data_IF_009487432318
#
_entry.id   IF_009487432318
#
_cell.length_a   1.000
_cell.length_b   1.000
_cell.length_c   1.000
_cell.angle_alpha   90.00
_cell.angle_beta   90.00
_cell.angle_gamma   90.00
#
_symmetry.space_group_name_H-M   'P 1'
#
loop_
_entity.id
_entity.type
_entity.pdbx_description
1 polymer ?
#
# COMPACT_ATOMS: atom_id res chain seq x y z
N UNK A 1 19.17 -18.98 7.34
CA UNK A 1 18.95 -17.78 6.43
C UNK A 1 20.34 -17.45 5.39
N UNK A 2 19.70 -16.94 3.88
CA UNK A 2 20.28 -16.11 3.22
C UNK A 2 21.75 -15.67 4.17
N UNK A 3 22.62 -15.15 4.22
CA UNK A 3 23.26 -13.61 5.31
C UNK A 3 22.75 -13.02 4.09
N UNK A 4 22.08 -11.88 5.17
CA UNK A 4 21.77 -10.06 5.02
C UNK A 4 22.42 -9.44 3.59
N UNK A 5 23.49 -10.13 3.84
CA UNK A 5 25.03 -9.72 3.08
C UNK A 5 24.48 -9.83 2.04
N UNK A 6 24.22 -11.07 1.70
CA UNK A 6 23.64 -11.68 -0.15
C UNK A 6 22.40 -10.83 -0.64
N UNK A 7 21.67 -10.24 0.11
CA UNK A 7 20.61 -9.79 -0.65
C UNK A 7 21.14 -7.90 -0.64
N UNK A 8 21.37 -7.67 -1.80
CA UNK A 8 21.87 -6.32 -2.36
C UNK A 8 20.67 -5.51 -3.26
N UNK A 9 19.76 -6.43 -3.44
CA UNK A 9 18.57 -5.59 -4.36
C UNK A 9 16.78 -6.00 -3.94
N UNK A 10 15.92 -5.39 -4.42
CA UNK A 10 14.71 -5.88 -4.39
C UNK A 10 14.56 -7.15 -5.34
N UNK A 11 14.78 -7.43 -6.43
CA UNK A 11 14.79 -9.07 -6.68
C UNK A 11 15.34 -9.99 -5.99
N UNK A 12 16.91 -9.76 -5.41
CA UNK A 12 17.01 -10.80 -4.14
C UNK A 12 15.55 -11.30 -3.02
N UNK A 13 15.10 -9.99 -2.49
CA UNK A 13 14.57 -9.85 -1.24
C UNK A 13 13.13 -10.85 -2.17
N UNK A 14 12.95 -10.55 -2.89
CA UNK A 14 11.48 -11.21 -3.84
C UNK A 14 12.22 -12.95 -4.22
N UNK A 15 12.95 -13.40 -4.37
CA UNK A 15 13.74 -14.70 -4.13
C UNK A 15 13.38 -15.73 -2.89
N UNK A 16 13.83 -14.75 -1.92
CA UNK A 16 13.72 -15.02 -0.34
C UNK A 16 12.14 -15.08 -0.07
N UNK A 17 11.87 -14.70 -0.54
CA UNK A 17 10.14 -14.04 -0.38
C UNK A 17 8.98 -15.63 -0.98
N UNK A 18 9.50 -15.83 -2.15
CA UNK A 18 9.33 -17.10 -2.82
C UNK A 18 9.29 -18.46 -2.26
N UNK A 19 10.56 -18.27 -1.42
CA UNK A 19 10.89 -19.60 -0.89
C UNK A 19 10.23 -19.65 0.73
N UNK A 20 10.16 -18.77 0.99
CA UNK A 20 9.63 -18.83 2.80
C UNK A 20 8.18 -18.77 2.88
N UNK A 21 7.64 -17.92 1.73
CA UNK A 21 6.29 -17.67 1.81
C UNK A 21 5.23 -18.41 1.13
N UNK A 22 3.79 -19.19 2.02
CA UNK A 22 3.03 -20.00 0.61
C UNK A 22 2.77 -19.52 -0.50
N UNK A 23 2.97 -19.80 -1.84
CA UNK A 23 2.75 -19.61 -2.74
C UNK A 23 1.64 -18.48 -2.99
N UNK A 24 0.30 -19.01 -2.50
CA UNK A 24 -0.90 -18.56 -2.62
C UNK A 24 -1.10 -16.56 -2.41
N UNK A 25 0.04 -16.78 -0.97
CA UNK A 25 -0.10 -15.38 -0.45
C UNK A 25 1.48 -14.52 -1.49
N UNK A 26 2.05 -15.27 -1.90
CA UNK A 26 3.38 -14.91 -2.84
C UNK A 26 2.33 -13.98 -4.61
N UNK A 27 1.58 -15.04 -4.73
CA UNK A 27 0.52 -14.77 -6.03
C UNK A 27 -0.21 -13.49 -5.72
N UNK A 28 -0.41 -13.39 -4.73
CA UNK A 28 -1.54 -12.47 -3.85
C UNK A 28 -0.63 -11.22 -4.18
N UNK A 29 0.52 -10.80 -3.98
CA UNK A 29 1.32 -9.57 -3.69
C UNK A 29 2.13 -9.48 -5.01
N UNK A 30 1.99 -10.29 -5.79
CA UNK A 30 3.04 -10.47 -7.28
C UNK A 30 2.14 -10.56 -8.29
N UNK A 31 1.01 -10.35 -8.61
CA UNK A 31 -0.09 -9.94 -9.58
C UNK A 31 -0.52 -8.92 -9.88
N UNK A 32 -1.13 -8.50 -11.54
CA UNK A 32 -1.90 -7.57 -11.67
C UNK A 32 -2.97 -8.26 -12.12
N UNK A 33 -3.93 -7.63 -12.29
CA UNK A 33 -5.15 -7.65 -13.00
C UNK A 33 -4.78 -8.35 -14.23
N UNK A 34 -6.27 -9.05 -14.57
CA UNK A 34 -6.13 -9.69 -15.89
C UNK A 34 -4.99 -9.51 -17.02
N UNK A 35 -4.31 -9.48 -17.80
CA UNK A 35 -3.65 -9.88 -18.93
C UNK A 35 -2.23 -9.45 -18.15
N UNK A 36 -2.12 -8.69 -17.00
CA UNK A 36 -0.91 -8.10 -16.29
C UNK A 36 -0.36 -7.17 -16.58
N UNK A 37 -0.68 -6.58 -17.86
CA UNK A 37 -0.28 -5.49 -19.11
C UNK A 37 0.23 -4.48 -18.31
N UNK A 38 -0.55 -3.51 -17.37
CA UNK A 38 -0.15 -2.70 -16.54
C UNK A 38 0.79 -2.71 -15.67
N UNK A 39 0.66 -4.27 -15.02
CA UNK A 39 1.61 -4.67 -14.20
C UNK A 39 3.21 -4.68 -14.31
N UNK A 40 3.39 -5.40 -15.78
CA UNK A 40 4.75 -5.15 -16.40
C UNK A 40 5.45 -3.67 -16.68
N UNK A 41 3.82 -2.81 -17.32
CA UNK A 41 4.47 -1.70 -18.11
C UNK A 41 5.09 -0.94 -16.60
N UNK A 42 4.50 -0.62 -15.27
CA UNK A 42 4.80 -0.13 -14.29
C UNK A 42 6.17 -0.03 -13.78
N UNK A 43 6.84 -1.09 -14.32
CA UNK A 43 8.37 -1.41 -13.70
C UNK A 43 8.93 -0.73 -14.78
N UNK A 44 8.71 -1.16 -16.29
CA UNK A 44 9.41 -1.36 -17.66
C UNK A 44 9.80 0.21 -17.92
N UNK A 45 8.42 0.93 -17.60
CA UNK A 45 8.63 2.64 -18.30
C UNK A 45 9.69 3.34 -17.88
N UNK A 46 10.24 2.98 -16.27
CA UNK A 46 10.86 3.82 -15.71
C UNK A 46 12.47 4.03 -16.73
N UNK A 47 12.81 2.75 -17.14
CA UNK A 47 13.32 2.64 -18.21
C UNK A 47 13.59 3.62 -19.41
N UNK A 48 12.26 4.09 -20.18
CA UNK A 48 12.48 5.39 -20.75
C UNK A 48 13.26 6.59 -20.13
N UNK A 49 12.92 6.84 -18.61
CA UNK A 49 13.99 8.06 -18.44
C UNK A 49 15.25 7.62 -18.36
N UNK A 50 16.06 8.73 -18.49
CA UNK A 50 17.88 8.34 -18.47
C UNK A 50 18.44 9.38 -17.86
N UNK A 51 19.27 9.03 -16.79
CA UNK A 51 19.90 9.75 -16.09
C UNK A 51 21.27 10.23 -17.02
N UNK A 52 21.42 11.89 -16.54
CA UNK A 52 22.79 12.31 -17.47
C UNK A 52 23.66 12.89 -16.53
N UNK A 53 25.01 11.96 -16.62
CA UNK A 53 25.49 11.76 -15.13
C UNK A 53 26.12 13.20 -15.52
N UNK A 54 26.91 14.32 -14.38
CA UNK A 54 27.75 14.80 -14.37
C UNK A 54 29.00 14.60 -13.45
N UNK A 55 30.34 15.05 -13.60
CA UNK A 55 31.38 14.68 -13.66
C UNK A 55 31.70 15.92 -12.82
N UNK A 56 32.74 15.37 -11.47
CA UNK A 56 33.87 16.92 -10.49
C UNK A 56 32.71 18.04 -9.77
N UNK A 57 31.74 17.18 -9.84
CA UNK A 57 30.67 17.79 -8.48
C UNK A 57 31.19 17.04 -7.15
N UNK A 58 31.65 18.40 -6.19
CA UNK A 58 31.67 17.98 -4.63
C UNK A 58 30.33 17.74 -4.08
N UNK A 59 30.39 15.90 -3.64
CA UNK A 59 29.29 15.51 -3.04
C UNK A 59 29.37 15.34 -1.89
N UNK A 60 30.58 15.83 -0.98
CA UNK A 60 30.57 15.58 0.49
C UNK A 60 29.20 16.48 1.47
N UNK A 61 28.27 17.10 0.99
CA UNK A 61 27.11 17.45 1.63
C UNK A 61 25.83 16.60 1.06
N UNK A 62 26.10 15.48 0.25
CA UNK A 62 24.98 14.99 -0.18
C UNK A 62 23.97 14.34 0.80
N UNK A 63 22.57 14.99 0.49
CA UNK A 63 21.39 14.05 1.78
C UNK A 63 20.37 13.94 0.83
N UNK A 64 19.74 12.85 1.03
CA UNK A 64 18.60 12.11 0.58
C UNK A 64 17.25 12.50 1.70
N UNK A 65 17.80 12.83 2.51
CA UNK A 65 16.39 13.16 3.73
C UNK A 65 15.91 14.19 3.47
N UNK A 66 14.32 13.77 3.79
CA UNK A 66 13.23 15.11 2.97
C UNK A 66 12.23 15.19 4.31
N UNK A 67 11.49 16.15 4.17
CA UNK A 67 10.12 16.32 4.47
C UNK A 67 8.69 15.65 3.98
N UNK A 68 7.69 14.88 4.26
CA UNK A 68 6.87 14.24 3.56
C UNK A 68 5.52 14.46 4.86
N UNK A 69 4.68 15.11 4.03
CA UNK A 69 3.73 15.84 4.85
C UNK A 69 4.06 16.36 6.07
N UNK A 70 5.49 16.97 6.04
CA UNK A 70 5.92 17.80 7.62
C UNK A 70 6.69 16.78 8.40
N UNK A 71 6.20 15.56 8.12
CA UNK A 71 7.03 14.13 9.25
C UNK A 71 8.39 14.25 8.36
N UNK A 72 9.91 14.47 8.73
CA UNK A 72 11.53 13.87 8.63
C UNK A 72 11.29 12.83 8.20
N UNK A 73 12.14 12.24 6.86
CA UNK A 73 12.30 10.97 6.48
C UNK A 73 13.68 10.66 6.24
N UNK A 74 14.16 9.91 6.26
CA UNK A 74 15.55 9.81 6.17
C UNK A 74 15.83 9.18 4.57
N UNK A 75 15.10 9.13 3.90
CA UNK A 75 15.07 9.26 1.93
C UNK A 75 13.45 9.36 1.63
N UNK A 76 13.46 9.55 0.58
CA UNK A 76 12.20 9.81 0.16
C UNK A 76 10.95 8.95 -0.31
N UNK A 77 10.97 8.10 0.98
CA UNK A 77 9.69 7.09 0.40
C UNK A 77 9.63 6.66 1.51
N UNK A 78 8.17 5.67 1.93
CA UNK A 78 7.01 5.35 2.22
C UNK A 78 7.11 3.98 2.20
N UNK A 79 6.94 3.36 3.43
CA UNK A 79 6.19 1.65 3.04
C UNK A 79 4.97 1.65 2.11
N UNK A 80 4.65 1.59 1.24
CA UNK A 80 2.95 1.14 0.83
C UNK A 80 2.06 0.51 1.68
N UNK A 81 1.00 0.90 1.34
CA UNK A 81 -0.17 0.33 2.87
C UNK A 81 -0.57 -0.83 1.33
N UNK A 82 -0.23 -2.00 1.49
CA UNK A 82 -0.16 -3.67 1.75
C UNK A 82 -1.53 -4.19 2.52
N UNK A 83 -1.95 -4.89 1.85
CA UNK A 83 -3.25 -5.67 2.92
C UNK A 83 -2.73 -7.46 2.97
N UNK A 84 -3.18 -8.45 4.03
CA UNK A 84 -2.63 -9.45 4.22
C UNK A 84 -1.45 -9.64 4.76
N UNK A 85 -0.35 -8.63 5.27
CA UNK A 85 0.99 -8.54 5.56
C UNK A 85 1.21 -9.76 6.50
N UNK A 86 0.36 -9.85 7.31
CA UNK A 86 0.88 -10.89 8.43
C UNK A 86 -0.05 -12.27 8.20
N UNK A 87 -0.33 -12.44 7.34
CA UNK A 87 -0.79 -13.91 5.97
C UNK A 87 0.46 -14.23 5.69
N UNK A 88 1.38 -13.12 5.03
CA UNK A 88 2.65 -14.00 4.55
C UNK A 88 3.44 -13.73 5.61
N UNK A 89 3.80 -12.73 6.60
CA UNK A 89 4.42 -13.21 8.05
C UNK A 89 3.63 -12.77 9.11
N UNK A 90 3.68 -13.55 10.02
CA UNK A 90 3.34 -14.11 11.43
C UNK A 90 3.74 -12.08 11.94
N UNK A 91 2.47 -11.11 12.38
CA UNK A 91 2.86 -9.96 13.07
C UNK A 91 3.59 -9.43 12.04
N UNK A 92 3.26 -8.89 10.71
CA UNK A 92 4.03 -8.06 9.21
C UNK A 92 3.74 -7.00 9.59
N UNK A 93 2.80 -6.51 9.58
CA UNK A 93 2.30 -5.51 9.59
C UNK A 93 3.22 -4.25 11.34
N UNK A 94 3.10 -4.92 12.25
CA UNK A 94 3.95 -4.56 13.31
C UNK A 94 5.75 -4.76 13.17
N UNK A 95 6.03 -5.96 12.54
CA UNK A 95 7.28 -5.65 11.74
C UNK A 95 7.74 -4.89 10.91
N UNK A 96 6.93 -4.38 9.85
CA UNK A 96 7.16 -3.66 8.66
C UNK A 96 7.13 -1.78 9.29
N UNK A 97 6.30 -1.64 10.47
CA UNK A 97 5.90 -0.53 11.34
C UNK A 97 7.27 -0.05 11.87
N UNK A 98 7.67 -0.97 12.85
CA UNK A 98 8.96 -0.88 13.47
C UNK A 98 10.64 -0.99 12.45
N UNK A 99 10.28 -1.35 11.66
CA UNK A 99 11.69 -1.65 10.63
C UNK A 99 11.40 -0.32 9.98
N UNK A 100 10.09 0.26 9.38
CA UNK A 100 9.98 1.68 9.33
C UNK A 100 10.70 2.74 10.33
N UNK A 101 10.27 2.99 11.16
CA UNK A 101 10.47 3.43 12.32
C UNK A 101 11.84 3.61 12.84
N UNK A 102 12.30 2.22 12.45
CA UNK A 102 14.35 2.38 12.75
C UNK A 102 15.01 2.85 11.64
N UNK A 103 14.41 2.68 10.73
CA UNK A 103 15.27 3.19 9.58
C UNK A 103 14.56 4.79 8.83
N UNK A 104 13.55 5.33 9.78
CA UNK A 104 13.37 6.83 10.00
C UNK A 104 12.54 6.87 8.23
N UNK A 105 11.64 6.02 7.96
CA UNK A 105 10.42 6.40 6.98
C UNK A 105 9.14 6.45 7.22
N UNK A 106 8.33 6.83 6.98
CA UNK A 106 7.02 6.52 7.01
C UNK A 106 6.33 5.11 6.58
N UNK A 107 5.43 4.47 7.84
CA UNK A 107 4.75 3.12 7.11
C UNK A 107 3.16 3.30 7.33
N UNK A 108 2.74 2.83 5.83
CA UNK A 108 1.43 3.15 5.71
C UNK A 108 0.54 2.11 6.24
N UNK A 109 -0.48 1.75 6.75
CA UNK A 109 -1.13 0.50 7.53
C UNK A 109 -2.25 0.76 6.66
N UNK A 110 -2.67 -0.95 6.06
CA UNK A 110 -3.71 -0.74 5.45
C UNK A 110 -5.10 -1.41 6.32
N UNK A 111 -6.30 -0.88 6.01
CA UNK A 111 -7.15 -1.13 6.43
C UNK A 111 -8.01 -2.89 6.44
N UNK A 112 -7.10 -3.13 5.27
CA UNK A 112 -7.03 -4.76 4.74
C UNK A 112 -5.72 -5.67 5.57
N UNK A 113 -5.12 -4.71 6.98
CA UNK A 113 -4.41 -5.95 7.44
C UNK A 113 -4.86 -6.87 8.86
N UNK A 114 -3.85 -7.83 9.15
CA UNK A 114 -4.34 -8.69 9.92
C UNK A 114 -3.97 -8.55 11.07
N UNK A 115 -2.83 -7.33 11.43
CA UNK A 115 -2.54 -6.51 12.67
C UNK A 115 -3.77 -5.35 12.74
N UNK A 116 -4.46 -5.53 13.98
CA UNK A 116 -5.33 -3.98 14.64
C UNK A 116 -4.51 -2.97 14.34
N UNK A 117 -4.84 -1.50 14.31
CA UNK A 117 -4.40 -0.35 14.07
C UNK A 117 -3.81 -0.25 15.51
N UNK A 118 -4.56 -0.62 16.85
CA UNK A 118 -3.74 -0.57 18.34
C UNK A 118 -2.76 -1.71 17.82
N UNK A 119 -2.56 -3.15 17.52
CA UNK A 119 -1.52 -3.44 17.45
C UNK A 119 0.06 -3.01 16.95
N UNK A 120 -0.09 -2.02 15.94
CA UNK A 120 0.69 -1.58 15.01
C UNK A 120 1.22 0.16 16.22
N UNK A 121 0.66 0.60 16.79
CA UNK A 121 0.15 1.58 17.85
C UNK A 121 0.82 1.31 18.99
N UNK A 122 1.13 0.36 19.78
CA UNK A 122 1.16 0.09 20.63
C UNK A 122 2.80 -1.21 20.71
N UNK A 123 2.99 -1.29 19.04
CA UNK A 123 4.20 -2.10 18.89
C UNK A 123 5.55 -0.93 18.54
N UNK A 124 4.91 0.97 18.42
CA UNK A 124 5.71 1.78 17.64
C UNK A 124 5.74 2.75 18.60
N UNK A 125 6.65 3.43 18.39
CA UNK A 125 6.70 4.95 18.79
C UNK A 125 6.71 6.19 18.35
N UNK A 126 6.76 5.80 17.10
CA UNK A 126 6.72 7.15 15.85
C UNK A 126 4.98 6.65 15.33
N UNK A 127 4.44 8.46 14.89
CA UNK A 127 3.17 7.89 14.35
C UNK A 127 3.17 7.31 12.63
N UNK A 128 2.24 6.45 12.32
CA UNK A 128 2.17 6.00 10.82
C UNK A 128 1.20 6.66 10.44
N UNK A 129 0.61 6.21 9.18
CA UNK A 129 -0.37 6.44 8.73
C UNK A 129 -1.28 5.78 8.88
N UNK A 130 -2.74 5.66 8.03
CA UNK A 130 -3.36 4.31 8.00
C UNK A 130 -4.04 5.09 6.44
N UNK A 131 -4.18 3.49 5.71
CA UNK A 131 -4.87 3.90 4.65
C UNK A 131 -6.77 3.20 4.73
N UNK A 132 -7.44 4.02 4.45
CA UNK A 132 -8.61 3.52 4.41
C UNK A 132 -9.34 3.41 2.95
N UNK A 133 -10.35 2.48 2.99
CA UNK A 133 -11.07 2.37 1.82
C UNK A 133 -12.48 2.63 2.35
N UNK A 134 -13.32 3.17 1.34
CA UNK A 134 -14.96 3.96 1.67
C UNK A 134 -15.48 2.47 1.37
N UNK A 135 -16.56 2.52 2.18
CA UNK A 135 -17.41 1.47 2.76
C UNK A 135 -18.58 2.14 2.80
N UNK A 136 -19.95 1.24 2.40
CA UNK A 136 -21.30 1.38 2.32
C UNK A 136 -21.33 1.82 4.26
N UNK A 137 -21.10 1.10 4.85
CA UNK A 137 -21.25 1.21 6.21
C UNK A 137 -20.46 2.57 6.98
N UNK A 138 -21.02 3.76 6.65
CA UNK A 138 -20.59 4.80 7.18
C UNK A 138 -20.01 5.32 8.89
N UNK A 139 -20.81 4.23 9.42
CA UNK A 139 -20.68 4.41 11.07
C UNK A 139 -19.53 3.40 11.56
N UNK A 140 -19.36 2.19 10.67
CA UNK A 140 -17.74 1.15 10.29
C UNK A 140 -16.47 2.82 10.40
N UNK A 141 -16.84 3.08 9.23
CA UNK A 141 -16.19 4.01 8.64
C UNK A 141 -15.35 5.30 9.45
N UNK A 142 -16.60 5.98 10.55
CA UNK A 142 -16.84 6.96 11.05
C UNK A 142 -15.66 5.72 12.96
N UNK A 143 -16.03 4.85 12.66
CA UNK A 143 -15.14 4.13 13.66
C UNK A 143 -13.60 3.74 13.70
N UNK A 144 -13.31 3.22 12.60
CA UNK A 144 -12.08 3.75 11.73
C UNK A 144 -11.51 4.74 11.89
N UNK A 145 -11.53 5.57 11.62
CA UNK A 145 -11.23 7.09 11.44
C UNK A 145 -11.18 7.50 12.90
N UNK A 146 -11.79 7.66 13.83
CA UNK A 146 -11.64 7.42 15.15
C UNK A 146 -10.78 6.94 16.08
N UNK A 147 -10.43 5.39 15.59
CA UNK A 147 -9.32 4.43 16.16
C UNK A 147 -7.98 4.71 15.55
N UNK A 148 -8.11 5.39 14.55
CA UNK A 148 -6.85 5.92 14.02
C UNK A 148 -6.49 7.27 14.29
N UNK A 149 -7.33 8.01 14.82
CA UNK A 149 -7.31 9.20 15.96
C UNK A 149 -6.39 9.17 16.78
N UNK A 150 -7.57 7.89 18.17
CA UNK A 150 -7.14 7.55 19.06
C UNK A 150 -5.28 6.88 18.84
N UNK A 151 -5.12 6.06 18.28
CA UNK A 151 -3.50 5.35 17.72
C UNK A 151 -3.15 6.60 17.67
N UNK A 152 -2.67 7.64 17.03
CA UNK A 152 -2.06 9.25 16.89
C UNK A 152 -1.57 9.11 15.66
N UNK A 153 -2.33 8.27 14.49
CA UNK A 153 -1.80 8.31 13.17
C UNK A 153 -1.73 9.76 12.27
N UNK A 154 -0.73 9.59 12.08
CA UNK A 154 -0.48 11.31 11.54
C UNK A 154 -0.90 11.81 9.96
N UNK A 155 -1.68 10.86 9.60
CA UNK A 155 -2.00 11.12 8.01
C UNK A 155 -3.28 9.85 7.99
N UNK A 156 -4.17 10.52 6.94
CA UNK A 156 -5.15 9.47 6.27
C UNK A 156 -4.96 9.19 4.86
N UNK A 157 -4.49 8.15 4.60
CA UNK A 157 -4.57 7.93 2.96
C UNK A 157 -6.03 7.26 2.60
N UNK A 158 -7.14 7.95 1.69
CA UNK A 158 -8.10 7.67 1.34
C UNK A 158 -7.75 6.80 -0.25
N UNK A 159 -7.77 5.59 -0.17
CA UNK A 159 -7.78 5.10 -1.27
C UNK A 159 -9.12 5.18 -2.52
N UNK A 160 -9.49 5.68 -3.76
CA UNK A 160 -10.10 5.87 -4.55
C UNK A 160 -10.53 4.99 -5.72
N UNK A 161 -9.18 4.01 -5.86
CA UNK A 161 -9.56 3.36 -6.82
C UNK A 161 -9.58 2.05 -7.32
N UNK A 162 -10.78 1.54 -6.12
CA UNK A 162 -11.30 0.29 -5.40
C UNK A 162 -12.74 0.30 -5.39
N UNK A 163 -13.28 1.06 -6.48
CA UNK A 163 -14.90 0.92 -6.92
C UNK A 163 -15.20 -0.18 -7.31
N UNK A 164 -14.52 -0.93 -8.39
CA UNK A 164 -14.96 -2.34 -8.82
C UNK A 164 -13.72 -2.96 -8.91
N UNK A 165 -13.16 -4.20 -8.20
CA UNK A 165 -12.45 -4.86 -7.98
C UNK A 165 -12.03 -5.73 -9.44
N UNK A 166 -10.56 -5.59 -9.78
CA UNK A 166 -9.79 -6.02 -10.58
C UNK A 166 -9.58 -7.59 -10.71
N UNK A 167 -10.29 -8.17 -11.35
CA UNK A 167 -9.98 -9.44 -11.66
C UNK A 167 -8.84 -9.80 -11.78
N UNK A 168 -8.01 -10.68 -10.59
CA UNK A 168 -6.76 -11.47 -10.50
C UNK A 168 -6.85 -12.63 -10.35
N UNK A 169 -6.49 -13.33 -12.14
CA UNK A 169 -6.24 -14.87 -12.56
C UNK A 169 -6.12 -15.13 -11.38
N UNK A 170 -4.43 -15.07 -10.61
CA UNK A 170 -3.68 -15.43 -9.60
C UNK A 170 -4.33 -15.79 -8.35
N UNK A 171 -5.08 -15.14 -7.92
CA UNK A 171 -5.86 -14.93 -6.63
C UNK A 171 -7.22 -16.14 -7.02
N UNK A 172 -7.85 -16.12 -7.66
CA UNK A 172 -8.65 -16.79 -8.38
C UNK A 172 -8.52 -18.28 -8.58
N UNK A 173 -6.99 -18.50 -9.03
CA UNK A 173 -6.35 -20.28 -9.15
C UNK A 173 -5.98 -20.51 -7.95
N UNK A 174 -5.87 -19.47 -6.48
CA UNK A 174 -5.14 -19.79 -5.94
C UNK A 174 -6.22 -20.26 -4.49
N UNK A 175 -7.79 -20.00 -5.29
CA UNK A 175 -8.95 -20.20 -4.57
C UNK A 175 -8.44 -18.86 -3.04
N UNK A 176 -8.23 -17.63 -3.35
CA UNK A 176 -7.87 -16.64 -2.80
C UNK A 176 -9.07 -15.55 -3.38
N UNK A 177 -10.07 -16.04 -3.51
CA UNK A 177 -11.69 -15.65 -3.95
C UNK A 177 -12.52 -15.34 -2.73
N UNK A 178 -13.65 -14.95 -2.61
CA UNK A 178 -14.38 -14.73 -1.68
C UNK A 178 -15.72 -15.52 -1.81
N UNK A 179 -15.61 -16.70 -0.99
CA UNK A 179 -15.20 -16.82 0.26
C UNK A 179 -13.83 -17.63 -0.39
N UNK A 180 -13.01 -17.84 0.52
CA UNK A 180 -11.40 -18.61 0.47
C UNK A 180 -11.84 -20.03 0.55
N UNK A 181 -11.06 -20.53 -0.69
CA UNK A 181 -10.94 -21.77 -0.71
C UNK A 181 -9.97 -22.59 -0.83
N UNK A 182 -9.28 -23.38 0.47
CA UNK A 182 -8.30 -23.96 0.65
C UNK A 182 -8.37 -25.05 -0.08
N UNK A 183 -7.59 -24.97 -1.46
CA UNK A 183 -7.15 -26.35 -2.63
C UNK A 183 -6.40 -27.26 -1.25
N UNK A 184 -6.41 -28.88 -1.98
CA UNK A 184 -5.26 -29.58 -1.31
C UNK A 184 -3.78 -29.01 -1.72
N UNK A 185 -3.53 -28.49 -2.87
CA UNK A 185 -2.47 -28.24 -3.51
C UNK A 185 -1.84 -26.83 -2.55
N UNK A 186 -2.86 -26.11 -1.70
CA UNK A 186 -2.52 -25.26 -0.77
C UNK A 186 -1.76 -25.70 0.26
N UNK A 187 -2.31 -26.43 0.62
CA UNK A 187 -2.10 -27.00 1.51
C UNK A 187 -0.24 -27.79 2.08
N UNK A 188 -1.18 -28.39 1.37
CA UNK A 188 0.60 -29.15 0.40
C UNK A 188 1.76 -28.22 0.43
N UNK A 189 1.56 -27.07 0.24
CA UNK A 189 2.73 -25.57 -0.34
C UNK A 189 2.98 -25.35 0.92
N UNK A 190 1.50 -25.03 1.87
CA UNK A 190 2.30 -24.59 2.97
C UNK A 190 2.95 -25.17 3.87
N UNK A 191 2.77 -26.55 4.12
CA UNK A 191 3.57 -27.19 4.67
C UNK A 191 5.11 -27.44 4.15
N UNK A 192 4.93 -27.06 3.02
CA UNK A 192 6.45 -27.04 2.47
C UNK A 192 7.10 -25.69 3.50
N UNK A 193 6.68 -24.92 4.03
CA UNK A 193 7.47 -23.84 4.15
C UNK A 193 6.88 -23.66 6.01
N UNK A 194 7.99 -24.51 6.77
CA UNK A 194 7.67 -25.02 8.06
C UNK A 194 8.27 -23.28 8.67
N UNK A 195 9.22 -22.75 8.37
CA UNK A 195 9.33 -21.29 9.06
C UNK A 195 7.73 -20.36 9.19
N UNK A 196 6.88 -20.79 8.20
CA UNK A 196 5.88 -20.29 8.37
C UNK A 196 4.83 -19.85 8.84
N UNK A 197 5.00 -21.72 9.16
CA UNK A 197 3.52 -22.19 9.47
C UNK A 197 3.92 -22.30 11.18
N UNK A 198 5.57 -22.47 11.48
CA UNK A 198 5.49 -22.00 13.19
C UNK A 198 5.26 -20.72 13.18
N UNK A 199 5.66 -19.57 12.69
CA UNK A 199 5.31 -17.92 12.83
C UNK A 199 3.29 -18.25 13.24
N UNK A 200 2.68 -18.60 11.83
CA UNK A 200 1.63 -18.78 12.55
C UNK A 200 1.07 -19.87 13.38
N UNK A 201 1.34 -20.44 13.93
CA UNK A 201 0.81 -21.04 15.05
C UNK A 201 1.26 -20.24 15.99
N UNK A 202 2.08 -19.87 16.53
CA UNK A 202 3.09 -18.49 17.25
C UNK A 202 2.07 -17.63 17.70
N UNK A 203 1.28 -16.58 16.40
CA UNK A 203 0.44 -15.62 16.36
C UNK A 203 -0.82 -15.73 16.88
N UNK A 204 -1.16 -14.96 17.48
CA UNK A 204 -3.26 -14.87 17.52
C UNK A 204 -3.56 -13.97 16.84
N UNK A 205 -2.93 -13.15 15.88
CA UNK A 205 -3.64 -12.86 14.76
C UNK A 205 -3.47 -13.11 13.39
N UNK A 206 -4.61 -13.49 12.95
CA UNK A 206 -4.91 -14.54 11.76
C UNK A 206 -6.39 -14.36 11.02
N UNK A 207 -6.84 -13.30 11.26
CA UNK A 207 -7.93 -12.52 10.71
C UNK A 207 -7.52 -10.90 10.49
N UNK A 208 -9.03 -10.32 9.81
CA UNK A 208 -8.34 -9.08 9.75
C UNK A 208 -8.64 -8.21 10.80
N UNK A 209 -7.95 -7.71 11.25
CA UNK A 209 -7.69 -7.32 12.94
C UNK A 209 -8.51 -6.05 12.81
N UNK A 210 -8.84 -4.85 11.97
CA UNK A 210 -9.06 -3.98 11.83
C UNK A 210 -10.85 -3.95 11.86
N UNK A 211 -11.13 -5.30 11.56
CA UNK A 211 -12.73 -5.43 10.96
C UNK A 211 -13.72 -6.71 11.59
N UNK A 212 -12.75 -7.97 11.99
CA UNK A 212 -13.12 -8.32 12.89
C UNK A 212 -13.53 -8.15 14.57
N UNK A 213 -14.52 -8.32 14.98
CA UNK A 213 -15.28 -7.67 16.35
C UNK A 213 -15.48 -6.37 16.35
N UNK A 214 -15.31 -5.87 15.31
CA UNK A 214 -16.07 -4.50 15.42
C UNK A 214 -17.32 -4.39 14.18
N UNK A 215 -17.43 -5.04 13.87
CA UNK A 215 -18.53 -5.25 13.03
C UNK A 215 -19.59 -6.37 13.29
N UNK A 216 -20.91 -6.53 13.33
CA UNK A 216 -21.47 -7.17 13.83
C UNK A 216 -22.07 -8.79 12.86
N UNK A 217 -21.89 -9.44 13.52
CA UNK A 217 -22.79 -10.72 12.68
C UNK A 217 -21.03 -11.08 11.69
N UNK A 218 -19.66 -11.00 12.16
CA UNK A 218 -18.64 -11.36 11.66
C UNK A 218 -18.02 -12.35 12.20
N UNK A 219 -18.05 -13.60 12.19
CA UNK A 219 -17.38 -14.53 12.98
C UNK A 219 -16.70 -15.16 12.04
N UNK A 220 -16.53 -15.35 10.93
CA UNK A 220 -15.58 -16.38 10.82
C UNK A 220 -15.16 -15.87 9.35
N UNK A 221 -14.32 -16.47 8.38
CA UNK A 221 -13.72 -15.66 6.89
C UNK A 221 -15.06 -15.88 6.11
N UNK A 222 -15.73 -16.79 6.20
CA UNK A 222 -17.18 -16.75 4.67
C UNK A 222 -17.94 -15.32 5.07
N UNK A 223 -18.21 -15.46 6.44
CA UNK A 223 -18.92 -14.06 6.50
C UNK A 223 -17.97 -12.92 6.35
N UNK A 224 -16.97 -12.51 6.64
CA UNK A 224 -15.93 -11.71 6.46
C UNK A 224 -15.68 -11.40 5.06
N UNK A 225 -15.85 -12.33 4.41
CA UNK A 225 -15.53 -12.41 2.76
C UNK A 225 -17.06 -11.65 1.95
N UNK A 226 -17.93 -12.39 2.19
CA UNK A 226 -19.10 -11.90 1.64
C UNK A 226 -19.24 -10.41 2.00
N UNK A 227 -19.05 -10.07 3.36
CA UNK A 227 -19.43 -8.66 3.87
C UNK A 227 -18.18 -7.43 3.08
N UNK A 228 -16.88 -8.15 3.26
CA UNK A 228 -15.90 -7.23 2.65
C UNK A 228 -16.61 -7.10 1.08
N UNK A 229 -16.98 -7.95 0.08
CA UNK A 229 -17.49 -7.99 -0.74
C UNK A 229 -18.67 -7.29 -1.57
N UNK A 230 -19.59 -7.34 -0.44
CA UNK A 230 -20.38 -6.24 -0.47
C UNK A 230 -20.23 -4.85 0.50
N UNK A 231 -19.33 -4.80 0.90
CA UNK A 231 -18.92 -3.16 1.00
C UNK A 231 -18.38 -2.55 0.62
N UNK A 232 -17.76 -2.53 -0.36
CA UNK A 232 -17.31 -1.84 -1.82
C UNK A 232 -18.57 -0.47 -1.96
N UNK A 233 -18.53 0.62 -2.15
CA UNK A 233 -19.03 1.62 -2.57
C UNK A 233 -18.79 2.10 -3.96
N UNK A 234 -19.50 1.25 -5.01
CA UNK A 234 -19.87 1.90 -6.56
C UNK A 234 -19.96 3.48 -6.69
N UNK A 235 -20.59 3.91 -5.68
CA UNK A 235 -20.94 5.34 -6.36
C UNK A 235 -20.23 6.41 -5.01
N UNK A 236 -19.21 5.85 -4.70
CA UNK A 236 -17.98 6.62 -4.27
C UNK A 236 -17.89 8.06 -4.99
N UNK A 237 -18.09 9.06 -4.82
CA UNK A 237 -17.45 10.37 -5.10
C UNK A 237 -16.81 11.71 -4.16
N UNK A 238 -16.44 12.84 -5.16
CA UNK A 238 -15.37 13.76 -4.23
C UNK A 238 -16.38 14.12 -3.06
N UNK A 239 -17.87 14.22 -2.64
CA UNK A 239 -18.40 14.64 -1.69
C UNK A 239 -17.90 13.32 -0.28
N UNK A 240 -18.05 12.49 -0.69
CA UNK A 240 -17.11 11.38 0.16
C UNK A 240 -16.15 11.70 0.33
N UNK A 241 -15.06 12.01 -0.30
CA UNK A 241 -13.96 12.45 0.17
C UNK A 241 -13.76 13.87 1.03
N UNK A 242 -14.88 14.94 1.22
CA UNK A 242 -15.15 15.59 1.47
C UNK A 242 -15.82 15.69 2.95
N UNK A 243 -16.67 14.53 2.96
CA UNK A 243 -17.58 13.96 4.19
C UNK A 243 -16.11 13.14 5.14
N UNK A 244 -15.21 12.47 4.83
CA UNK A 244 -14.11 11.54 4.99
C UNK A 244 -12.84 12.82 5.71
N UNK A 245 -12.69 13.89 5.12
CA UNK A 245 -11.87 15.06 5.60
C UNK A 245 -12.98 15.96 7.11
N UNK A 246 -13.94 16.06 6.61
CA UNK A 246 -14.91 16.58 7.83
C UNK A 246 -14.65 15.38 9.02
N UNK A 247 -14.71 14.58 8.92
CA UNK A 247 -14.24 13.34 9.70
C UNK A 247 -12.70 12.87 10.56
N UNK A 248 -12.01 13.37 9.41
CA UNK A 248 -10.75 13.21 10.00
C UNK A 248 -10.10 14.74 9.74
N UNK A 249 -9.69 15.47 11.05
CA UNK A 249 -8.94 16.70 11.13
C UNK A 249 -7.25 16.75 10.90
N UNK A 250 -6.96 15.94 10.42
CA UNK A 250 -5.08 15.77 10.21
C UNK A 250 -5.03 15.69 8.91
N UNK A 251 -4.05 15.77 8.01
CA UNK A 251 -3.46 15.12 6.95
C UNK A 251 -4.21 14.00 6.39
N UNK A 252 -4.95 14.73 5.15
CA UNK A 252 -5.52 13.76 4.03
C UNK A 252 -4.88 13.50 2.59
N UNK A 253 -4.37 11.89 2.33
CA UNK A 253 -4.15 11.89 1.29
C UNK A 253 -4.94 11.07 0.62
N UNK A 254 -5.33 11.24 -0.65
CA UNK A 254 -5.73 10.90 -1.98
C UNK A 254 -5.08 9.66 -2.94
N UNK A 255 -5.12 8.27 -2.71
CA UNK A 255 -4.33 7.46 -3.69
C UNK A 255 -5.69 7.13 -4.70
N UNK A 256 -5.02 6.69 -5.75
CA UNK A 256 -5.20 6.29 -6.93
C UNK A 256 -5.54 7.06 -7.86
N UNK A 257 -5.15 8.31 -7.78
CA UNK A 257 -4.68 9.35 -9.31
C UNK A 257 -4.09 9.15 -10.00
N UNK A 258 -4.82 9.01 -11.63
CA UNK A 258 -3.80 8.50 -12.79
C UNK A 258 -4.41 9.83 -13.86
N UNK A 259 -5.09 10.79 -13.13
CA UNK A 259 -5.26 11.74 -14.23
C UNK A 259 -5.33 13.53 -13.47
N UNK A 260 -5.18 14.20 -14.46
CA UNK A 260 -5.05 15.74 -14.02
C UNK A 260 -5.94 16.09 -13.38
N UNK A 261 -8.00 15.86 -13.57
CA UNK A 261 -8.80 16.34 -13.39
C UNK A 261 -8.90 15.32 -12.49
N UNK A 262 -8.80 14.51 -11.71
CA UNK A 262 -8.62 14.19 -10.51
C UNK A 262 -7.93 14.53 -9.77
N UNK A 263 -6.50 14.93 -10.28
CA UNK A 263 -5.62 15.85 -9.04
C UNK A 263 -6.40 16.75 -9.09
N UNK A 264 -6.63 17.50 -9.94
CA UNK A 264 -7.09 18.99 -9.48
C UNK A 264 -8.55 18.79 -8.37
N UNK A 265 -9.10 17.93 -8.80
CA UNK A 265 -10.64 17.83 -7.65
C UNK A 265 -10.06 17.28 -6.60
N UNK A 266 -9.09 16.99 -6.18
CA UNK A 266 -8.37 16.02 -4.95
C UNK A 266 -8.33 17.01 -3.87
N UNK A 267 -7.24 18.25 -4.57
CA UNK A 267 -6.79 19.56 -4.19
C UNK A 267 -8.03 20.12 -3.79
N UNK A 268 -8.58 20.19 -4.28
CA UNK A 268 -10.36 21.15 -4.27
C UNK A 268 -11.63 20.46 -3.37
N UNK A 269 -10.75 19.56 -3.20
CA UNK A 269 -11.91 18.31 -2.24
C UNK A 269 -10.61 18.59 -0.40
N UNK A 270 -9.79 19.12 -0.57
CA UNK A 270 -8.97 19.59 0.60
C UNK A 270 -8.10 18.36 0.74
N UNK A 271 -7.29 17.99 0.35
CA UNK A 271 -6.03 16.52 0.17
C UNK A 271 -5.01 17.31 0.30
N UNK A 272 -4.35 17.07 1.14
CA UNK A 272 -3.12 17.61 1.40
C UNK A 272 -1.42 17.19 0.92
N UNK A 273 -1.97 15.64 0.18
CA UNK A 273 -1.23 15.32 -1.06
C UNK A 273 -2.17 14.18 -1.70
N UNK A 274 -1.45 13.84 -2.86
CA UNK A 274 -2.07 13.03 -3.61
C UNK A 274 -1.19 11.61 -4.16
N UNK A 275 -1.34 10.59 -4.10
CA UNK A 275 -0.16 9.56 -4.73
C UNK A 275 -1.15 8.81 -6.07
N UNK A 276 -0.04 9.52 -6.89
CA UNK A 276 -0.29 9.12 -8.61
C UNK A 276 0.25 7.83 -8.53
N UNK A 277 -1.08 6.84 -8.68
CA UNK A 277 -1.48 5.42 -8.32
C UNK A 277 -2.30 4.34 -9.35
N UNK A 278 -1.57 3.30 -9.59
CA UNK A 278 -3.11 3.08 -10.49
C UNK A 278 -2.79 1.09 -9.73
N UNK A 279 -2.93 1.28 -8.72
CA UNK A 279 -2.96 0.24 -7.93
C UNK A 279 -2.41 -1.32 -7.82
N UNK A 280 -1.11 -0.58 -8.08
CA UNK A 280 0.49 -1.97 -8.77
C UNK A 280 -0.13 -2.32 -10.25
N UNK A 281 -0.74 -2.00 -10.79
CA UNK A 281 -1.45 -2.59 -12.27
C UNK A 281 -2.46 -3.70 -11.56
N UNK A 282 -2.96 -3.85 -10.29
CA UNK A 282 -4.15 -4.62 -9.61
C UNK A 282 -5.42 -4.32 -9.88
N UNK A 283 -6.04 -3.23 -10.43
CA UNK A 283 -7.83 -2.80 -10.87
C UNK A 283 -7.68 -2.91 -12.53
N UNK A 284 -7.36 -1.78 -12.93
CA UNK A 284 -7.85 -1.61 -14.25
C UNK A 284 -6.66 -2.00 -15.26
N UNK A 285 -6.47 -2.98 -16.30
CA UNK A 285 -5.63 -3.32 -16.58
C UNK A 285 -5.31 -2.48 -18.22
N UNK A 286 -4.13 -2.41 -18.93
CA UNK A 286 -4.41 -1.11 -20.06
C UNK A 286 -4.22 -0.02 -19.61
N UNK A 287 -4.37 0.06 -18.78
CA UNK A 287 -3.56 1.54 -17.88
C UNK A 287 -2.47 2.07 -18.22
N UNK A 288 -2.16 3.63 -18.39
CA UNK A 288 -1.20 3.88 -18.43
C UNK A 288 -0.03 3.43 -16.97
N UNK A 289 1.02 3.46 -16.99
CA UNK A 289 1.91 3.51 -16.03
C UNK A 289 2.23 4.59 -15.16
N UNK A 290 2.62 4.29 -13.95
CA UNK A 290 1.78 5.65 -13.01
C UNK A 290 3.50 6.87 -13.54
N UNK A 291 4.62 6.34 -13.18
CA UNK A 291 5.85 7.28 -13.78
C UNK A 291 5.16 7.79 -15.29
N UNK A 292 4.86 7.21 -15.79
CA UNK A 292 4.43 7.84 -17.43
C UNK A 292 3.01 9.41 -17.46
N UNK A 293 2.33 8.99 -16.48
CA UNK A 293 1.75 10.32 -16.36
C UNK A 293 2.07 11.43 -15.00
N UNK A 294 2.94 10.94 -14.24
CA UNK A 294 3.41 11.89 -13.28
C UNK A 294 4.21 12.95 -13.36
N UNK A 295 4.77 13.55 -14.66
CA UNK A 295 4.96 14.72 -14.79
C UNK A 295 4.02 15.67 -15.00
N UNK A 296 2.87 15.47 -15.94
CA UNK A 296 1.98 16.51 -16.43
C UNK A 296 1.16 16.69 -14.96
N UNK A 297 0.67 15.57 -14.27
CA UNK A 297 0.06 15.57 -12.90
C UNK A 297 0.62 16.08 -11.88
N UNK A 298 2.26 16.58 -11.87
CA UNK A 298 2.78 17.44 -10.76
C UNK A 298 2.98 19.25 -11.40
N UNK A 299 2.93 18.96 -12.80
CA UNK A 299 2.84 20.51 -13.45
C UNK A 299 1.21 21.06 -13.05
N UNK A 300 0.53 20.21 -12.77
CA UNK A 300 -0.89 20.60 -12.93
C UNK A 300 -1.35 21.19 -11.03
N UNK A 301 -0.55 20.55 -10.12
CA UNK A 301 -0.87 20.79 -8.68
C UNK A 301 -0.10 20.60 -7.84
N UNK A 302 0.97 20.38 -8.37
CA UNK A 302 2.10 20.08 -7.76
C UNK A 302 2.99 21.33 -6.66
N UNK A 303 1.93 22.75 -7.18
CA UNK A 303 2.59 23.65 -6.44
C UNK A 303 1.82 24.06 -5.30
N UNK A 304 0.15 23.62 -5.35
CA UNK A 304 -0.62 23.52 -4.21
C UNK A 304 -0.71 22.06 -3.05
N UNK A 305 -0.15 20.84 -3.81
CA UNK A 305 -0.33 19.54 -2.64
C UNK A 305 1.10 18.87 -2.87
N UNK A 306 1.47 18.08 -1.86
CA UNK A 306 2.31 17.01 -2.61
C UNK A 306 2.17 16.05 -2.99
N UNK A 307 2.66 15.87 -4.23
CA UNK A 307 2.47 14.54 -5.41
C UNK A 307 3.48 13.29 -4.86
N UNK A 308 3.12 12.20 -4.60
CA UNK A 308 3.69 10.92 -4.39
C UNK A 308 3.57 9.77 -5.56
N UNK A 309 4.14 8.97 -5.91
CA UNK A 309 4.49 8.29 -6.46
C UNK A 309 4.41 6.74 -6.34
N UNK A 310 3.64 5.93 -6.93
CA UNK A 310 3.66 4.51 -6.40
C UNK A 310 3.37 3.37 -7.47
N UNK A 311 3.56 2.61 -7.33
CA UNK A 311 3.68 1.47 -8.45
C UNK A 311 4.73 0.91 -9.13
N UNK A 312 5.54 0.05 -9.53
CA UNK A 312 6.47 -0.36 -10.19
C UNK A 312 8.02 -0.21 -9.44
N UNK A 313 8.01 0.71 -8.56
CA UNK A 313 9.30 1.32 -7.60
C UNK A 313 9.88 0.08 -7.19
N UNK A 314 11.35 -0.29 -7.81
CA UNK A 314 12.57 -1.55 -7.47
C UNK A 314 13.34 -1.22 -7.37
N UNK A 315 13.99 -0.18 -7.26
CA UNK A 315 15.12 0.48 -6.88
C UNK A 315 15.38 2.51 -6.75
N UNK A 316 16.47 2.81 -5.78
CA UNK A 316 16.72 3.94 -5.46
C UNK A 316 16.70 4.57 -6.58
N UNK A 317 17.20 3.91 -8.08
CA UNK A 317 17.09 4.88 -9.08
C UNK A 317 15.57 5.03 -10.06
N UNK A 318 14.96 4.27 -9.54
CA UNK A 318 13.50 4.64 -9.72
C UNK A 318 12.88 5.64 -9.03
N UNK A 319 13.11 5.68 -7.35
CA UNK A 319 12.84 6.91 -6.80
C UNK A 319 13.60 7.82 -7.23
N UNK A 320 14.87 8.19 -7.66
CA UNK A 320 15.53 9.61 -8.16
C UNK A 320 14.62 9.83 -9.55
N UNK A 321 14.31 9.03 -10.45
CA UNK A 321 13.46 9.21 -11.49
C UNK A 321 11.97 10.08 -11.63
N UNK A 322 11.56 9.71 -10.30
CA UNK A 322 10.26 9.78 -10.15
C UNK A 322 10.08 11.50 -8.77
N UNK A 323 11.57 11.57 -8.45
CA UNK A 323 11.86 13.36 -7.45
C UNK A 323 12.17 13.93 -9.19
N UNK A 324 13.43 13.54 -9.64
CA UNK A 324 13.76 14.11 -11.39
C UNK A 324 11.90 14.75 -11.79
N UNK A 325 10.95 13.69 -11.87
CA UNK A 325 9.53 14.37 -12.54
C UNK A 325 9.22 15.57 -11.42
N UNK A 326 9.06 15.64 -10.55
CA UNK A 326 8.49 16.20 -9.77
C UNK A 326 8.05 15.38 -8.19
N UNK A 327 7.98 14.51 -7.92
CA UNK A 327 7.26 13.78 -6.81
C UNK A 327 8.27 13.99 -5.96
N UNK A 328 7.26 14.34 -4.55
CA UNK A 328 7.77 14.37 -2.94
C UNK A 328 8.70 13.73 -2.78
N UNK A 329 7.69 12.07 -3.05
CA UNK A 329 8.61 10.85 -2.89
C UNK A 329 7.73 9.50 -3.25
N UNK A 330 8.05 8.52 -2.78
CA UNK A 330 7.20 7.51 -3.35
C UNK A 330 7.06 6.32 -2.62
N UNK A 331 5.93 5.38 -3.02
CA UNK A 331 5.29 4.28 -1.94
C UNK A 331 5.94 2.95 -2.54
#
# INVERSE_FOLDING_TARGET
>A
MPKLEKITCVADMREVYHRRVPKMFVDYCVSGSWTEQTWHENSADFKQYKFRQKVLINMNNRSVAIQMLGQNAAMPVALAPTGLIGMQRADGEILAAQAAEKFGIPYIMSTMSICSIEDVAAATTQPFWFQLYMMKDREFMKQLIQRAKKAKCSALVLTADLQIMGQRHKDIKNGLSAPPKLTLGNIINMCTKPKWCLGMLGTKRRSFGNIVGHVDGISNTGSLSAWTTEQFDMQLSWNDVKWVKQQWDGKLIIKGIMEVEDAISAVRAGADAIVVSNHGGRQLDGAPSTISVLEEIVMAVGQETEVYLDSGIRSGQDVLKAIALGAKGCL
#
